data_IF_239204810990
#
_entry.id   IF_239204810990
#
_cell.length_a   1.000
_cell.length_b   1.000
_cell.length_c   1.000
_cell.angle_alpha   90.00
_cell.angle_beta   90.00
_cell.angle_gamma   90.00
#
_symmetry.space_group_name_H-M   'P 1'
#
loop_
_entity.id
_entity.type
_entity.pdbx_description
1 polymer ?
#
# COMPACT_ATOMS: atom_id res chain seq x y z
N UNK A 1 -12.84 -8.70 -9.98
CA UNK A 1 -12.70 -7.71 -9.08
C UNK A 1 -12.66 -7.96 -7.59
N UNK A 2 -11.82 -7.41 -6.62
CA UNK A 2 -10.96 -7.65 -5.57
C UNK A 2 -12.48 -7.32 -4.54
N UNK A 3 -13.35 -8.62 -3.59
CA UNK A 3 -13.95 -8.26 -3.11
C UNK A 3 -13.59 -7.26 -1.70
N UNK A 4 -14.63 -7.08 -0.88
CA UNK A 4 -14.36 -5.77 0.08
C UNK A 4 -14.19 -7.23 1.29
N UNK A 5 -12.82 -7.16 1.87
CA UNK A 5 -12.53 -8.28 2.82
C UNK A 5 -13.39 -7.47 4.22
N UNK A 6 -14.63 -8.68 4.75
CA UNK A 6 -14.75 -7.97 5.73
C UNK A 6 -14.11 -7.49 6.73
N UNK A 7 -14.73 -6.41 7.53
CA UNK A 7 -13.80 -5.77 8.25
C UNK A 7 -13.07 -6.54 9.59
N UNK A 8 -14.10 -7.56 10.35
CA UNK A 8 -13.75 -8.53 11.00
C UNK A 8 -12.34 -9.37 10.54
N UNK A 9 -12.59 -9.64 9.34
CA UNK A 9 -11.27 -10.78 8.64
C UNK A 9 -10.26 -9.98 8.97
N UNK A 10 -10.37 -8.38 8.45
CA UNK A 10 -9.33 -7.96 8.65
C UNK A 10 -8.56 -7.40 9.73
N UNK A 11 -9.50 -7.25 10.85
CA UNK A 11 -8.80 -7.48 11.97
C UNK A 11 -8.11 -8.54 12.69
N UNK A 12 -8.44 -9.48 12.34
CA UNK A 12 -8.72 -11.00 13.00
C UNK A 12 -6.80 -11.00 11.67
N UNK A 13 -7.09 -10.72 10.50
CA UNK A 13 -5.14 -10.89 10.12
C UNK A 13 -4.32 -10.10 10.61
N UNK A 14 -4.97 -8.74 11.10
CA UNK A 14 -3.98 -7.90 11.85
C UNK A 14 -3.54 -8.34 13.44
N UNK A 15 -4.52 -9.28 13.90
CA UNK A 15 -4.06 -9.70 15.25
C UNK A 15 -3.25 -10.73 15.33
N UNK A 16 -3.23 -11.50 14.23
CA UNK A 16 -2.71 -12.70 13.55
C UNK A 16 -1.09 -12.05 13.52
N UNK A 17 -1.16 -11.14 12.36
CA UNK A 17 0.49 -10.87 11.88
C UNK A 17 1.05 -9.89 13.38
N UNK A 18 0.79 -9.03 14.29
CA UNK A 18 0.75 -9.04 15.56
C UNK A 18 1.94 -9.88 16.10
N UNK A 19 0.98 -10.96 16.36
CA UNK A 19 0.95 -12.55 17.65
C UNK A 19 1.84 -13.60 17.03
N UNK A 20 1.34 -13.61 15.30
CA UNK A 20 2.19 -14.86 15.11
C UNK A 20 3.72 -15.21 15.45
N UNK A 21 4.63 -13.94 15.69
CA UNK A 21 5.65 -14.16 15.44
C UNK A 21 6.11 -14.73 17.19
N UNK A 22 5.78 -13.92 18.17
CA UNK A 22 5.66 -14.23 19.48
C UNK A 22 5.39 -15.79 20.13
N UNK A 23 3.87 -15.88 18.94
CA UNK A 23 3.39 -17.64 19.10
C UNK A 23 4.48 -18.33 18.75
N UNK A 24 5.24 -18.09 17.37
CA UNK A 24 5.79 -19.11 16.92
C UNK A 24 7.19 -19.19 17.70
N UNK A 25 7.89 -18.31 18.41
CA UNK A 25 9.11 -18.08 19.46
C UNK A 25 8.92 -18.91 20.58
N UNK A 26 7.34 -18.68 20.98
CA UNK A 26 7.03 -19.28 22.31
C UNK A 26 7.00 -20.76 21.92
N UNK A 27 6.14 -21.41 20.95
CA UNK A 27 5.78 -22.89 20.75
C UNK A 27 7.08 -23.69 20.58
N UNK A 28 8.22 -22.77 19.79
CA UNK A 28 9.70 -23.81 19.35
C UNK A 28 10.70 -23.16 20.80
N UNK A 29 10.23 -22.88 21.71
CA UNK A 29 11.03 -23.00 23.18
C UNK A 29 11.53 -24.37 22.62
N UNK A 30 13.24 -23.97 23.47
CA UNK A 30 13.55 -25.33 23.79
C UNK A 30 13.94 -26.60 22.48
N UNK A 31 13.76 -26.12 21.43
CA UNK A 31 13.58 -26.69 19.93
C UNK A 31 15.39 -26.26 19.31
N UNK A 32 15.99 -27.10 18.38
CA UNK A 32 17.10 -26.98 18.15
C UNK A 32 16.94 -25.21 17.36
N UNK A 33 18.06 -24.40 17.30
CA UNK A 33 18.05 -23.46 17.21
C UNK A 33 17.95 -23.52 15.50
N UNK A 34 18.59 -24.14 14.74
CA UNK A 34 18.74 -24.13 13.24
C UNK A 34 17.18 -24.45 12.70
N UNK A 35 15.75 -25.07 14.01
CA UNK A 35 14.61 -25.33 13.65
C UNK A 35 13.91 -23.70 13.78
N UNK A 36 14.21 -23.22 14.98
CA UNK A 36 13.47 -21.59 15.22
C UNK A 36 13.87 -21.08 13.98
N UNK A 37 15.00 -21.00 13.39
CA UNK A 37 15.69 -20.37 12.83
C UNK A 37 14.70 -20.05 11.65
N UNK A 38 14.66 -21.07 10.86
CA UNK A 38 13.49 -21.52 9.47
C UNK A 38 12.36 -21.03 9.46
N UNK A 39 11.83 -22.03 10.93
CA UNK A 39 10.55 -21.21 11.05
C UNK A 39 10.54 -19.85 11.41
N UNK A 40 11.06 -19.04 12.10
CA UNK A 40 11.30 -17.88 12.01
C UNK A 40 11.56 -16.45 10.75
N UNK A 41 12.00 -17.49 10.08
CA UNK A 41 12.15 -16.70 8.48
C UNK A 41 11.11 -17.23 7.90
N UNK A 42 10.49 -18.10 7.25
CA UNK A 42 8.86 -18.42 7.05
C UNK A 42 7.72 -17.77 7.78
N UNK A 43 7.96 -17.50 8.81
CA UNK A 43 6.99 -16.31 9.52
C UNK A 43 6.87 -15.13 9.28
N UNK A 44 8.02 -14.60 9.12
CA UNK A 44 8.14 -13.01 8.60
C UNK A 44 7.69 -12.67 7.84
N UNK A 45 8.12 -13.66 6.26
CA UNK A 45 7.61 -13.68 5.29
C UNK A 45 6.01 -13.96 4.98
N UNK A 46 5.34 -14.74 6.02
CA UNK A 46 3.72 -14.78 5.75
C UNK A 46 3.49 -13.37 6.55
N UNK A 47 4.12 -12.88 7.44
CA UNK A 47 3.44 -11.58 8.35
C UNK A 47 3.39 -10.54 7.18
N UNK A 48 4.72 -10.47 6.33
CA UNK A 48 5.07 -9.47 5.25
C UNK A 48 3.86 -9.48 4.71
N UNK A 49 3.51 -10.66 4.06
CA UNK A 49 2.37 -10.72 2.79
C UNK A 49 1.21 -10.76 3.60
N UNK A 50 0.94 -10.81 4.60
CA UNK A 50 -0.52 -10.23 5.15
C UNK A 50 -0.67 -8.94 5.24
N UNK A 51 0.57 -8.50 5.97
CA UNK A 51 0.75 -6.95 5.88
C UNK A 51 0.63 -5.81 4.86
N UNK A 52 1.36 -6.59 3.56
CA UNK A 52 0.83 -6.39 2.17
C UNK A 52 -0.88 -6.17 1.42
N UNK A 53 -1.30 -7.02 1.70
CA UNK A 53 -2.10 -8.03 0.92
C UNK A 53 -3.37 -6.64 2.30
N UNK A 54 -3.26 -6.71 3.56
CA UNK A 54 -4.23 -5.76 4.25
C UNK A 54 -4.21 -4.45 3.53
N UNK A 55 -3.20 -4.28 3.07
CA UNK A 55 -2.81 -2.55 3.04
C UNK A 55 -2.93 -2.57 1.44
N UNK A 56 -3.34 -3.30 0.36
CA UNK A 56 -3.82 -3.17 -1.01
C UNK A 56 -4.95 -3.52 -0.67
N UNK A 57 -5.54 -4.07 -0.11
CA UNK A 57 -7.25 -4.37 0.36
C UNK A 57 -7.63 -2.98 0.88
N UNK A 58 -7.06 -2.51 1.75
CA UNK A 58 -7.97 -1.38 2.03
C UNK A 58 -7.28 -0.05 1.19
N UNK A 59 -6.32 -0.04 0.34
CA UNK A 59 -6.32 1.14 -0.47
C UNK A 59 -7.53 0.57 -1.83
N UNK A 60 -7.83 -0.47 -2.28
CA UNK A 60 -8.47 -0.84 -3.17
C UNK A 60 -10.39 -0.69 -3.05
N UNK A 61 -10.30 -0.61 -1.52
CA UNK A 61 -11.64 -0.18 -1.12
C UNK A 61 -11.83 1.35 -0.85
N UNK A 62 -10.71 2.23 -0.62
CA UNK A 62 -10.32 3.32 -0.67
C UNK A 62 -10.80 4.00 -2.15
N UNK A 63 -10.27 3.41 -3.17
CA UNK A 63 -10.06 3.73 -4.20
C UNK A 63 -11.76 3.33 -4.74
N UNK A 64 -12.44 2.14 -4.45
CA UNK A 64 -13.61 2.22 -5.16
C UNK A 64 -14.39 3.22 -4.43
N UNK A 65 -14.72 3.66 -3.49
CA UNK A 65 -15.46 4.74 -3.24
C UNK A 65 -15.36 6.04 -3.95
N UNK A 66 -14.36 6.49 -4.72
CA UNK A 66 -13.86 7.21 -5.33
C UNK A 66 -14.46 6.81 -6.92
N UNK A 67 -13.97 5.87 -7.40
CA UNK A 67 -13.77 4.85 -8.76
C UNK A 67 -15.45 4.83 -8.68
N UNK A 68 -16.09 5.71 -9.67
CA UNK A 68 -17.46 5.85 -10.80
C UNK A 68 -17.74 6.70 -10.12
N UNK A 69 -17.78 7.82 -9.15
CA UNK A 69 -17.52 9.09 -8.68
C UNK A 69 -17.32 9.85 -9.77
N UNK A 70 -17.94 10.74 -10.50
CA UNK A 70 -16.90 11.20 -11.20
C UNK A 70 -17.10 12.74 -10.57
N UNK A 71 -18.11 13.46 -9.80
CA UNK A 71 -17.28 14.49 -8.96
C UNK A 71 -16.41 14.66 -8.22
N UNK A 72 -15.91 13.48 -7.24
CA UNK A 72 -14.93 13.11 -6.53
C UNK A 72 -13.91 13.05 -7.44
N UNK A 73 -13.94 12.79 -8.43
CA UNK A 73 -12.51 12.10 -9.39
C UNK A 73 -12.49 13.62 -10.27
N UNK A 74 -13.10 14.30 -10.50
CA UNK A 74 -12.81 15.76 -10.54
C UNK A 74 -12.27 16.49 -9.98
N UNK A 75 -12.68 16.77 -8.69
CA UNK A 75 -12.03 17.05 -7.61
C UNK A 75 -10.59 17.05 -6.99
N UNK A 76 -10.09 15.40 -7.75
CA UNK A 76 -9.19 14.73 -7.51
C UNK A 76 -8.31 15.79 -8.79
N UNK A 77 -8.67 15.90 -9.96
CA UNK A 77 -8.07 16.19 -10.86
C UNK A 77 -7.45 17.68 -10.56
N UNK A 78 -8.97 18.54 -10.23
CA UNK A 78 -8.91 19.94 -9.48
C UNK A 78 -7.59 20.13 -8.42
N UNK A 79 -7.27 19.22 -7.56
CA UNK A 79 -6.45 19.35 -6.24
C UNK A 79 -5.40 18.77 -6.93
N UNK A 80 -4.86 17.78 -7.94
CA UNK A 80 -3.77 17.71 -8.43
C UNK A 80 -3.55 18.94 -9.12
N UNK A 81 -4.11 19.85 -9.91
CA UNK A 81 -3.61 20.83 -10.40
C UNK A 81 -3.31 21.77 -9.77
N UNK A 82 -3.85 22.22 -8.26
CA UNK A 82 -2.98 22.75 -7.59
C UNK A 82 -1.63 22.95 -7.01
N UNK A 83 -0.49 21.93 -6.82
CA UNK A 83 0.27 21.43 -6.56
C UNK A 83 1.46 21.70 -7.49
N UNK A 84 2.28 22.45 -7.18
CA UNK A 84 3.40 22.60 -7.62
C UNK A 84 4.44 21.77 -7.64
N UNK A 85 4.39 21.12 -8.71
CA UNK A 85 4.81 20.11 -9.62
C UNK A 85 6.91 20.08 -9.06
N UNK A 86 6.69 21.53 -9.40
CA UNK A 86 8.17 22.11 -9.33
C UNK A 86 9.55 21.96 -8.31
N UNK A 87 8.38 22.65 -7.18
CA UNK A 87 9.16 22.05 -6.01
C UNK A 87 9.13 21.03 -5.48
N UNK A 88 8.10 19.68 -6.22
CA UNK A 88 8.32 18.70 -6.01
C UNK A 88 9.24 18.07 -6.55
N UNK A 89 9.57 18.05 -7.61
CA UNK A 89 11.01 17.74 -8.31
C UNK A 89 12.35 18.48 -7.60
N UNK A 90 12.52 19.59 -7.28
CA UNK A 90 13.29 20.20 -6.29
C UNK A 90 13.26 19.32 -4.97
N UNK A 91 12.70 19.08 -4.17
CA UNK A 91 12.72 18.06 -2.92
C UNK A 91 13.16 16.80 -3.57
N UNK A 92 12.53 15.75 -3.98
CA UNK A 92 12.97 14.77 -4.33
C UNK A 92 13.83 14.69 -4.45
N UNK A 93 14.61 15.38 -5.93
CA UNK A 93 16.01 15.31 -6.39
C UNK A 93 17.13 15.85 -4.99
N UNK A 94 16.73 16.09 -4.14
CA UNK A 94 17.24 16.88 -3.09
C UNK A 94 17.30 16.07 -2.02
N UNK A 95 16.91 15.09 -1.80
CA UNK A 95 16.24 14.35 -0.19
C UNK A 95 16.66 12.78 -1.10
N UNK A 96 16.48 11.92 -2.04
CA UNK A 96 16.85 10.86 -2.54
C UNK A 96 17.40 10.82 -4.15
N UNK A 97 18.15 11.96 -4.73
CA UNK A 97 18.68 11.90 -5.34
C UNK A 97 17.54 11.80 -6.97
N UNK A 98 16.27 11.77 -6.64
CA UNK A 98 15.46 11.14 -7.86
C UNK A 98 15.80 12.12 -8.96
N UNK A 99 15.81 11.40 -9.98
CA UNK A 99 15.50 11.73 -11.48
C UNK A 99 14.45 12.94 -11.83
N UNK A 100 14.30 14.16 -11.97
CA UNK A 100 13.24 14.90 -12.39
C UNK A 100 12.23 14.27 -13.47
N UNK A 101 13.05 13.50 -14.33
CA UNK A 101 11.88 13.09 -15.12
C UNK A 101 10.95 12.17 -14.89
N UNK A 102 11.35 11.02 -13.85
CA UNK A 102 10.73 10.40 -12.93
C UNK A 102 9.40 11.07 -12.34
N UNK A 103 9.62 11.92 -11.77
CA UNK A 103 8.77 12.80 -10.84
C UNK A 103 7.57 13.47 -11.90
N UNK A 104 8.35 14.27 -13.38
CA UNK A 104 7.01 14.40 -14.25
C UNK A 104 6.36 13.51 -15.18
N UNK A 105 7.07 12.30 -15.46
CA UNK A 105 6.14 11.22 -16.18
C UNK A 105 5.05 10.69 -15.03
N UNK A 106 5.30 10.56 -13.90
CA UNK A 106 4.19 10.27 -12.58
C UNK A 106 3.44 11.18 -12.82
N UNK A 107 3.73 12.36 -12.62
CA UNK A 107 2.63 13.43 -12.85
C UNK A 107 1.47 13.63 -13.97
N UNK A 108 2.44 13.47 -15.28
CA UNK A 108 1.64 13.16 -16.68
C UNK A 108 0.76 11.91 -16.48
N UNK A 109 1.08 11.00 -16.08
CA UNK A 109 0.38 9.48 -16.11
C UNK A 109 -0.99 9.88 -15.06
N UNK A 110 -0.42 10.15 -14.04
CA UNK A 110 -1.49 10.15 -12.97
C UNK A 110 -2.36 11.51 -13.62
N UNK A 111 -2.61 12.64 -14.39
CA UNK A 111 -3.51 13.25 -14.67
C UNK A 111 -4.65 12.73 -15.80
N UNK A 112 -3.52 12.21 -16.76
CA UNK A 112 -3.95 11.40 -17.46
C UNK A 112 -5.25 10.17 -17.33
N UNK A 113 -4.53 9.76 -16.31
CA UNK A 113 -5.43 8.16 -15.66
C UNK A 113 -6.69 8.76 -15.26
N UNK A 114 -6.87 9.99 -14.33
CA UNK A 114 -7.77 10.41 -13.42
C UNK A 114 -8.65 11.13 -14.94
N UNK A 115 -8.09 12.11 -15.71
CA UNK A 115 -9.01 12.54 -16.84
C UNK A 115 -9.79 11.26 -17.68
N UNK A 116 -8.96 10.12 -17.88
CA UNK A 116 -9.65 8.89 -18.25
C UNK A 116 -11.10 8.45 -17.70
N UNK A 117 -10.82 8.21 -16.16
CA UNK A 117 -11.77 8.08 -15.72
C UNK A 117 -12.84 8.81 -15.09
N UNK A 118 -12.57 10.30 -15.54
CA UNK A 118 -13.54 11.14 -15.51
C UNK A 118 -14.57 11.37 -16.60
N UNK A 119 -13.79 10.60 -17.83
CA UNK A 119 -14.81 10.62 -19.46
C UNK A 119 -15.29 9.30 -19.01
N UNK A 120 -15.42 8.62 -18.59
CA UNK A 120 -16.14 7.09 -18.31
C UNK A 120 -17.06 7.12 -17.15
#
# INVERSE_FOLDING_TARGET
VLCAIPSALTQLLRHLGKNLETWMKNALSGSHPEVLKIKMACIKSLNLCLKRYTGLNHLAQASRAVLGNSYLIQQMVDDLNKIDFDSVRDNCGWICECNSNIVCLLEEEFKNTLKREVNL
#
